data_IF_872399915404
#
_entry.id   IF_872399915404
#
_cell.length_a   1.000
_cell.length_b   1.000
_cell.length_c   1.000
_cell.angle_alpha   90.00
_cell.angle_beta   90.00
_cell.angle_gamma   90.00
#
_symmetry.space_group_name_H-M   'P 1'
#
loop_
_entity.id
_entity.type
_entity.pdbx_description
1 polymer ?
#
# COMPACT_ATOMS: atom_id res chain seq x y z
N UNK A 1 42.92 18.45 15.42
CA UNK A 1 41.44 18.58 16.01
C UNK A 1 40.81 18.22 14.84
N UNK A 2 40.87 19.01 13.49
CA UNK A 2 40.30 18.82 12.21
C UNK A 2 40.57 17.51 11.92
N UNK A 3 41.51 16.43 12.22
CA UNK A 3 41.66 15.35 11.42
C UNK A 3 41.29 14.13 12.31
N UNK A 4 41.06 14.60 14.00
CA UNK A 4 40.28 13.65 14.57
C UNK A 4 38.89 13.89 14.53
N UNK A 5 38.13 15.15 14.28
CA UNK A 5 36.93 15.20 13.60
C UNK A 5 36.26 14.05 12.46
N UNK A 6 37.32 14.32 11.90
CA UNK A 6 37.07 13.46 10.36
C UNK A 6 36.77 12.00 10.85
N UNK A 7 37.85 11.14 11.38
CA UNK A 7 37.91 10.01 11.87
C UNK A 7 36.73 9.24 12.94
N UNK A 8 35.88 10.67 13.17
CA UNK A 8 35.12 10.41 14.51
C UNK A 8 33.99 10.50 13.64
N UNK A 9 33.58 11.16 12.02
CA UNK A 9 32.31 10.87 11.43
C UNK A 9 32.74 9.83 10.71
N UNK A 10 33.30 9.20 10.18
CA UNK A 10 33.57 8.26 9.49
C UNK A 10 33.58 6.57 10.34
N UNK A 11 34.09 7.00 11.63
CA UNK A 11 32.98 5.54 12.32
C UNK A 11 31.63 5.67 13.03
N UNK A 12 31.28 6.80 12.90
CA UNK A 12 29.75 6.88 13.28
C UNK A 12 29.02 6.80 11.79
N UNK A 13 29.55 6.92 10.68
CA UNK A 13 28.78 6.77 9.54
C UNK A 13 28.81 5.00 9.19
N UNK A 14 30.26 4.03 9.60
CA UNK A 14 30.18 2.89 9.64
C UNK A 14 29.46 2.22 10.17
N UNK A 15 28.69 2.80 11.50
CA UNK A 15 27.46 1.98 12.62
C UNK A 15 26.29 2.21 11.64
N UNK A 16 26.31 3.04 10.58
CA UNK A 16 24.28 3.50 10.17
C UNK A 16 24.04 2.44 9.75
N UNK A 17 23.23 1.52 10.05
CA UNK A 17 22.64 0.51 9.47
C UNK A 17 21.50 0.56 8.76
N UNK A 18 21.49 -0.50 7.39
CA UNK A 18 20.26 0.28 6.47
C UNK A 18 19.16 -0.41 7.32
N UNK A 19 18.40 0.65 6.95
CA UNK A 19 16.66 0.34 7.85
C UNK A 19 16.03 -0.07 6.30
N UNK A 20 15.53 -1.12 6.31
CA UNK A 20 14.29 -1.79 5.72
C UNK A 20 13.19 -1.42 5.84
N UNK A 21 13.09 -0.11 5.50
CA UNK A 21 11.70 0.27 5.82
C UNK A 21 11.06 0.46 4.00
N UNK A 22 11.57 -0.51 2.81
CA UNK A 22 11.14 -0.48 1.51
C UNK A 22 9.48 -1.76 1.85
N UNK A 23 8.75 -1.01 1.61
CA UNK A 23 7.26 -1.89 1.81
C UNK A 23 7.16 -2.77 0.26
N UNK A 24 7.09 -3.92 -0.43
CA UNK A 24 6.85 -4.21 -1.23
C UNK A 24 5.27 -4.15 -2.29
N UNK A 25 4.37 -3.97 -0.76
CA UNK A 25 2.89 -4.14 -0.57
C UNK A 25 2.22 -2.90 -1.98
N UNK A 26 1.04 -2.96 -2.61
CA UNK A 26 0.49 -1.83 -3.28
C UNK A 26 -0.82 -1.95 -2.35
N UNK A 27 -1.42 -0.87 -3.18
CA UNK A 27 -2.77 -0.72 -2.70
C UNK A 27 -3.72 -0.21 -4.02
N UNK A 28 -5.11 -0.96 -4.09
CA UNK A 28 -5.56 -1.09 -4.93
C UNK A 28 -6.62 0.00 -4.60
N UNK A 29 -7.01 1.05 -5.64
CA UNK A 29 -7.86 2.09 -5.00
C UNK A 29 -9.07 1.96 -6.15
N UNK A 30 -10.21 2.20 -6.10
CA UNK A 30 -11.30 2.60 -6.70
C UNK A 30 -12.92 3.18 -6.10
N UNK A 31 -13.84 3.73 -7.05
CA UNK A 31 -14.87 4.33 -6.21
C UNK A 31 -15.66 2.94 -7.29
N UNK A 32 -16.64 3.04 -6.71
CA UNK A 32 -18.07 2.12 -6.97
C UNK A 32 -19.12 3.51 -7.13
N UNK A 33 -19.52 3.28 -8.51
CA UNK A 33 -20.84 3.91 -8.92
C UNK A 33 -21.74 3.30 -9.63
N UNK A 34 -23.22 3.97 -9.60
CA UNK A 34 -24.20 3.59 -10.12
C UNK A 34 -23.89 3.58 -11.55
N UNK A 35 -25.17 3.49 -12.53
CA UNK A 35 -25.68 4.00 -13.93
C UNK A 35 -25.64 5.01 -14.32
N UNK A 36 -26.47 6.32 -13.26
CA UNK A 36 -26.16 7.46 -13.38
C UNK A 36 -24.84 8.14 -12.70
N UNK A 37 -23.65 7.43 -12.46
CA UNK A 37 -22.10 7.62 -12.36
C UNK A 37 -22.15 8.61 -10.62
N UNK A 38 -23.25 8.01 -10.01
CA UNK A 38 -23.56 8.65 -8.69
C UNK A 38 -22.49 7.43 -7.80
N UNK A 39 -21.75 8.52 -6.67
CA UNK A 39 -21.14 7.41 -6.15
C UNK A 39 -22.05 6.46 -5.13
N UNK A 40 -21.17 5.55 -4.30
CA UNK A 40 -22.60 4.42 -4.00
C UNK A 40 -21.86 3.78 -2.79
N UNK A 41 -21.96 4.38 -1.34
CA UNK A 41 -21.59 4.50 0.18
C UNK A 41 -21.92 3.21 0.63
N UNK A 42 -21.03 1.99 1.29
CA UNK A 42 -21.61 0.70 1.77
C UNK A 42 -21.66 -0.24 1.05
N UNK A 43 -21.46 0.24 0.00
CA UNK A 43 -21.02 -1.25 -1.17
C UNK A 43 -19.77 -2.26 -0.41
N UNK A 44 -20.25 -3.36 -0.82
CA UNK A 44 -19.06 -4.73 -0.41
C UNK A 44 -18.31 -5.02 -1.88
N UNK A 45 -17.16 -4.62 -1.51
CA UNK A 45 -16.30 -5.19 -2.55
C UNK A 45 -15.58 -6.06 -2.31
N UNK A 46 -15.10 -7.03 -3.02
CA UNK A 46 -14.34 -8.33 -3.02
C UNK A 46 -13.26 -8.15 -3.84
N UNK A 47 -12.51 -8.09 -3.49
CA UNK A 47 -10.88 -8.08 -4.37
C UNK A 47 -10.23 -9.09 -3.82
N UNK A 48 -9.66 -9.57 -5.63
CA UNK A 48 -9.16 -11.38 -5.56
C UNK A 48 -7.53 -11.28 -6.33
N UNK A 49 -6.73 -11.90 -5.41
CA UNK A 49 -5.43 -12.14 -6.40
C UNK A 49 -6.03 -13.54 -7.31
N UNK A 50 -6.11 -13.15 -8.85
CA UNK A 50 -6.18 -14.33 -9.98
C UNK A 50 -5.50 -15.28 -9.23
N UNK A 51 -4.15 -15.21 -9.35
CA UNK A 51 -3.46 -16.79 -8.93
C UNK A 51 -4.43 -16.81 -7.49
N UNK A 52 -4.08 -16.78 -6.89
CA UNK A 52 -4.51 -17.66 -5.18
C UNK A 52 -5.74 -17.88 -4.88
N UNK A 53 -6.71 -16.70 -5.57
CA UNK A 53 -7.93 -16.60 -4.98
C UNK A 53 -8.70 -16.22 -4.23
N UNK A 54 -7.28 -16.07 -2.98
CA UNK A 54 -7.47 -15.30 -1.35
C UNK A 54 -8.60 -13.87 -1.68
N UNK A 55 -9.44 -13.91 -1.57
CA UNK A 55 -10.22 -12.54 -1.16
C UNK A 55 -10.01 -12.16 -0.09
N UNK A 56 -10.23 -10.32 -0.27
CA UNK A 56 -10.47 -8.92 0.68
C UNK A 56 -11.57 -8.49 0.72
N UNK A 57 -12.45 -8.72 1.30
CA UNK A 57 -13.73 -7.62 1.45
C UNK A 57 -13.51 -6.29 1.79
N UNK A 58 -13.72 -5.35 1.12
CA UNK A 58 -13.38 -3.44 1.60
C UNK A 58 -15.10 -3.28 1.44
N UNK A 59 -15.31 -2.46 2.54
CA UNK A 59 -16.81 -1.42 2.40
C UNK A 59 -16.35 -0.36 1.59
N UNK A 60 -17.19 0.40 0.53
CA UNK A 60 -16.69 1.42 -0.37
C UNK A 60 -17.36 2.63 1.00
N UNK A 61 -16.63 3.98 1.08
CA UNK A 61 -16.93 4.84 2.06
C UNK A 61 -17.93 5.98 1.39
N UNK A 62 -18.18 6.78 2.17
CA UNK A 62 -19.00 7.71 1.82
C UNK A 62 -18.92 8.86 0.66
N UNK A 63 -18.10 8.83 0.29
CA UNK A 63 -17.58 9.00 -1.43
C UNK A 63 -17.44 7.85 -2.76
N UNK A 64 -18.24 6.52 -2.08
CA UNK A 64 -17.80 5.15 -3.04
C UNK A 64 -17.13 4.99 -2.87
N UNK A 65 -15.86 5.25 -2.69
CA UNK A 65 -14.15 4.62 -2.27
C UNK A 65 -13.97 3.78 -1.33
N UNK A 66 -13.55 2.92 -2.31
CA UNK A 66 -12.64 1.64 -1.64
C UNK A 66 -11.41 1.96 -1.81
N UNK A 67 -10.45 0.98 -0.57
CA UNK A 67 -8.96 1.01 -0.11
C UNK A 67 -8.74 -0.53 -0.09
N UNK A 68 -8.50 -1.08 -0.83
CA UNK A 68 -7.28 -2.43 -0.78
C UNK A 68 -6.11 -2.25 -0.43
N UNK A 69 -5.33 -2.56 0.71
CA UNK A 69 -4.01 -1.75 1.01
C UNK A 69 -3.64 -3.01 1.49
N UNK A 70 -2.05 -3.27 1.24
CA UNK A 70 -1.49 -4.34 1.87
C UNK A 70 -1.46 -5.60 1.24
N UNK A 71 -1.41 -5.38 -0.57
CA UNK A 71 -1.57 -6.19 -1.50
C UNK A 71 -0.55 -6.29 -1.89
N UNK A 72 -0.09 -8.32 -2.25
CA UNK A 72 0.92 -8.68 -2.93
C UNK A 72 0.74 -8.40 -4.04
N UNK A 73 2.43 -8.14 -4.81
CA UNK A 73 2.42 -7.94 -5.85
C UNK A 73 1.69 -9.20 -7.05
N UNK A 74 0.78 -8.84 -8.04
CA UNK A 74 0.09 -9.62 -9.14
C UNK A 74 -1.10 -8.56 -9.38
N UNK A 75 -1.71 -9.98 -9.88
CA UNK A 75 -2.89 -9.26 -10.57
C UNK A 75 -3.71 -9.69 -9.94
N UNK A 76 -5.13 -8.64 -10.04
CA UNK A 76 -6.44 -8.33 -8.92
C UNK A 76 -7.76 -8.72 -9.87
N UNK A 77 -8.65 -9.43 -9.52
CA UNK A 77 -9.98 -8.78 -9.77
C UNK A 77 -11.09 -8.71 -8.67
N UNK A 78 -11.98 -7.20 -9.07
CA UNK A 78 -12.69 -6.68 -7.76
C UNK A 78 -14.16 -7.38 -8.76
N UNK A 79 -15.35 -7.96 -7.64
CA UNK A 79 -16.52 -8.26 -7.66
C UNK A 79 -17.36 -7.84 -6.95
#
# INVERSE_FOLDING_TARGET
MRTLVTAVCLFVLAWASPSRAQSTYGTLVGTVTDDTGAALPGVTVGVANVNTGVPRTIVSDGTGTYQAANLDAGRYASR
#
